data_IF_133906139580
#
_entry.id   IF_133906139580
#
_cell.length_a   1.000
_cell.length_b   1.000
_cell.length_c   1.000
_cell.angle_alpha   90.00
_cell.angle_beta   90.00
_cell.angle_gamma   90.00
#
_symmetry.space_group_name_H-M   'P 1'
#
loop_
_entity.id
_entity.type
_entity.pdbx_description
1 polymer ?
#
# COMPACT_ATOMS: atom_id res chain seq x y z
N UNK A 1 -24.35 -14.29 7.33
CA UNK A 1 -23.60 -14.26 7.22
C UNK A 1 -22.71 -13.40 8.98
N UNK A 2 -21.70 -13.74 9.27
CA UNK A 2 -21.13 -13.42 10.57
C UNK A 2 -20.00 -12.52 10.35
N UNK A 3 -20.21 -11.38 10.76
CA UNK A 3 -18.80 -10.23 10.83
C UNK A 3 -17.66 -11.02 11.28
N UNK A 4 -16.48 -11.22 10.77
CA UNK A 4 -15.32 -10.90 11.44
C UNK A 4 -14.67 -10.15 12.36
N UNK A 5 -14.94 -10.49 13.30
CA UNK A 5 -14.28 -9.36 14.25
C UNK A 5 -12.74 -9.42 14.15
N UNK A 6 -11.74 -8.36 14.04
CA UNK A 6 -10.45 -8.54 14.12
C UNK A 6 -10.21 -7.74 15.30
N UNK A 7 -9.77 -8.55 16.20
CA UNK A 7 -9.18 -8.36 17.24
C UNK A 7 -8.54 -7.40 17.92
N UNK A 8 -7.50 -6.88 16.92
CA UNK A 8 -6.59 -6.12 16.77
C UNK A 8 -6.42 -4.32 16.73
N UNK A 9 -7.65 -4.29 16.27
CA UNK A 9 -8.30 -2.88 15.80
C UNK A 9 -8.46 -1.95 16.66
N UNK A 10 -8.03 -2.34 18.15
CA UNK A 10 -8.25 -1.09 18.93
C UNK A 10 -6.54 -0.92 19.62
N UNK A 11 -6.24 0.74 19.57
CA UNK A 11 -5.68 0.85 19.54
C UNK A 11 -4.69 2.29 19.08
N UNK A 12 -3.96 3.47 19.73
CA UNK A 12 -3.93 4.74 19.43
C UNK A 12 -3.13 4.35 17.87
N UNK A 13 -2.37 3.16 17.31
CA UNK A 13 -1.84 3.04 16.16
C UNK A 13 -2.47 3.20 15.02
N UNK A 14 -3.58 3.05 15.17
CA UNK A 14 -4.47 2.67 14.06
C UNK A 14 -5.71 4.41 13.78
N UNK A 15 -4.84 5.12 13.85
CA UNK A 15 -5.67 6.47 13.56
C UNK A 15 -5.02 6.85 12.05
N UNK A 16 -4.14 5.92 11.18
CA UNK A 16 -4.05 5.98 9.93
C UNK A 16 -4.97 5.26 9.41
N UNK A 17 -5.60 4.23 9.94
CA UNK A 17 -6.49 3.50 9.11
C UNK A 17 -8.07 4.05 9.32
N UNK A 18 -7.89 4.63 10.53
CA UNK A 18 -9.66 5.00 10.45
C UNK A 18 -10.20 6.40 9.58
N UNK A 19 -8.83 7.03 9.55
CA UNK A 19 -9.41 8.45 8.60
C UNK A 19 -8.44 8.74 7.67
N UNK A 20 -8.97 9.30 6.44
CA UNK A 20 -7.98 9.36 5.27
C UNK A 20 -7.35 10.45 5.31
N UNK A 21 -5.68 10.28 5.34
CA UNK A 21 -4.76 11.57 5.84
C UNK A 21 -4.64 12.71 5.19
N UNK A 22 -5.31 12.37 3.85
CA UNK A 22 -5.45 13.58 2.14
C UNK A 22 -6.34 14.04 2.60
N UNK A 23 -7.87 13.69 2.88
CA UNK A 23 -8.93 14.45 2.76
C UNK A 23 -10.03 14.04 4.17
N UNK A 24 -9.61 13.87 5.43
CA UNK A 24 -9.98 13.09 6.54
C UNK A 24 -11.70 12.68 6.31
N UNK A 25 -11.64 11.89 5.85
CA UNK A 25 -12.85 11.13 5.67
C UNK A 25 -13.10 9.80 6.03
N UNK A 26 -13.15 9.30 7.29
CA UNK A 26 -13.74 8.49 7.66
C UNK A 26 -13.66 7.27 6.66
N UNK A 27 -12.35 6.53 7.36
CA UNK A 27 -13.00 5.12 6.20
C UNK A 27 -13.26 3.75 6.75
N UNK A 28 -14.45 3.30 6.16
CA UNK A 28 -15.57 2.14 6.50
C UNK A 28 -14.28 0.61 6.92
N UNK A 29 -14.02 0.29 8.22
CA UNK A 29 -13.43 -0.31 8.27
C UNK A 29 -13.64 -1.70 7.77
N UNK A 30 -14.77 -2.28 6.54
CA UNK A 30 -15.35 -3.28 6.20
C UNK A 30 -14.56 -3.03 4.32
N UNK A 31 -14.01 -1.70 4.52
CA UNK A 31 -13.23 -1.15 2.86
C UNK A 31 -11.63 -1.57 3.27
N UNK A 32 -11.18 -2.31 4.08
CA UNK A 32 -9.78 -2.28 4.10
C UNK A 32 -9.58 -3.63 3.35
N UNK A 33 -8.93 -3.95 2.54
CA UNK A 33 -8.61 -5.34 2.04
C UNK A 33 -6.96 -5.85 2.86
N UNK A 34 -7.45 -6.84 3.24
CA UNK A 34 -5.76 -7.94 3.73
C UNK A 34 -5.43 -8.34 2.72
N UNK A 35 -4.35 -7.72 2.33
CA UNK A 35 -3.28 -8.41 1.42
C UNK A 35 -2.22 -9.44 1.55
N UNK A 36 -2.10 -9.88 2.71
CA UNK A 36 -1.10 -10.55 3.57
C UNK A 36 -1.38 -10.86 4.77
N UNK A 37 -1.10 -11.70 5.63
CA UNK A 37 -1.50 -12.39 6.87
C UNK A 37 -0.61 -13.10 6.97
N UNK A 38 0.39 -13.21 8.12
CA UNK A 38 1.79 -13.88 8.87
C UNK A 38 1.28 -13.12 10.66
N UNK A 39 1.69 -14.42 11.20
CA UNK A 39 1.49 -14.34 13.00
C UNK A 39 1.77 -12.99 13.52
N UNK A 40 2.38 -12.02 12.84
CA UNK A 40 2.51 -10.97 13.63
C UNK A 40 2.93 -10.03 13.15
N UNK A 41 2.19 -10.00 11.40
CA UNK A 41 2.61 -8.77 10.77
C UNK A 41 1.20 -9.22 9.49
N UNK A 42 0.56 -8.02 9.06
CA UNK A 42 -0.32 -7.69 8.48
C UNK A 42 -0.27 -6.58 7.18
N UNK A 43 -0.25 -7.03 5.88
CA UNK A 43 -0.55 -6.00 5.21
C UNK A 43 -2.03 -5.72 4.28
N UNK A 44 -2.53 -4.48 4.69
CA UNK A 44 -3.17 -3.51 4.19
C UNK A 44 -3.24 -2.60 3.39
N UNK A 45 -4.71 -2.35 2.56
CA UNK A 45 -4.34 -2.06 1.91
C UNK A 45 -6.05 -1.53 1.77
N UNK A 46 -6.15 0.48 1.79
CA UNK A 46 -7.30 0.69 1.55
C UNK A 46 -7.44 2.04 0.66
N UNK A 47 -8.25 2.03 0.10
CA UNK A 47 -8.92 3.19 -1.04
C UNK A 47 -10.12 3.90 -0.34
N UNK A 48 -9.59 5.38 -0.66
CA UNK A 48 -11.09 6.43 -0.22
C UNK A 48 -11.40 6.39 -1.64
N UNK A 49 -13.04 6.15 -0.92
CA UNK A 49 -13.85 6.56 -2.35
C UNK A 49 -14.28 8.20 -2.28
N UNK A 50 -13.42 8.74 -1.21
CA UNK A 50 -13.71 10.11 -1.79
C UNK A 50 -12.73 11.29 -2.28
N UNK A 51 -11.62 10.69 -2.12
CA UNK A 51 -10.26 11.62 -3.36
C UNK A 51 -9.70 10.32 -4.06
N UNK A 52 -10.19 9.09 -3.67
CA UNK A 52 -9.58 8.36 -4.66
C UNK A 52 -8.46 7.65 -4.38
N UNK A 53 -7.58 8.21 -3.34
CA UNK A 53 -6.12 8.02 -2.68
C UNK A 53 -5.93 6.54 -2.00
N UNK A 54 -5.13 6.21 -2.03
CA UNK A 54 -4.93 4.58 -1.44
C UNK A 54 -4.36 4.57 -0.37
N UNK A 55 -4.04 3.45 0.79
CA UNK A 55 -2.89 3.66 1.86
C UNK A 55 -2.71 2.16 1.37
N UNK A 56 -1.32 1.86 2.16
CA UNK A 56 -0.63 0.05 2.07
C UNK A 56 0.22 0.40 3.11
N UNK A 57 -0.70 -0.25 4.41
CA UNK A 57 0.08 -0.13 5.57
C UNK A 57 -0.02 -1.68 6.07
N UNK A 58 1.23 -1.83 6.61
CA UNK A 58 1.73 -2.68 7.46
C UNK A 58 1.52 -2.65 8.53
N UNK A 59 0.85 -3.57 9.67
CA UNK A 59 0.77 -3.60 10.95
C UNK A 59 1.68 -5.04 11.48
N UNK A 60 2.90 -4.00 12.36
CA UNK A 60 3.39 -5.31 13.34
C UNK A 60 2.76 -5.37 14.80
N UNK A 61 2.83 -6.52 15.08
CA UNK A 61 2.13 -6.82 16.82
C UNK A 61 3.13 -7.47 16.71
N UNK A 62 3.84 -7.25 18.27
CA UNK A 62 4.65 -8.00 18.93
C UNK A 62 4.44 -8.10 20.48
N UNK A 63 5.56 -8.28 20.99
CA UNK A 63 5.30 -8.40 22.51
C UNK A 63 5.25 -7.20 23.38
N UNK A 64 5.50 -5.96 22.49
CA UNK A 64 5.93 -4.76 23.16
C UNK A 64 4.38 -3.94 22.82
N UNK A 65 3.24 -4.02 21.75
CA UNK A 65 2.80 -3.43 21.51
C UNK A 65 2.90 -3.44 20.15
N UNK A 66 1.66 -2.89 19.18
CA UNK A 66 1.20 -2.79 17.93
C UNK A 66 2.37 -1.41 17.12
N UNK A 67 2.39 -2.07 16.38
CA UNK A 67 2.94 -0.79 15.44
C UNK A 67 2.67 -0.72 14.58
N UNK A 68 2.96 0.16 13.38
CA UNK A 68 2.13 0.45 12.34
C UNK A 68 2.92 1.69 11.08
N UNK A 69 3.43 0.85 10.18
CA UNK A 69 3.91 2.24 8.91
C UNK A 69 3.22 2.16 7.92
N UNK A 70 2.75 3.09 7.29
CA UNK A 70 1.60 3.23 6.01
C UNK A 70 2.25 4.26 5.12
N UNK A 71 1.89 3.68 3.93
CA UNK A 71 1.96 4.58 2.58
C UNK A 71 1.18 5.60 1.58
N UNK A 72 0.83 6.10 1.76
CA UNK A 72 -0.04 6.92 0.84
C UNK A 72 0.44 7.07 -0.33
N UNK A 73 -0.68 6.41 -1.76
CA UNK A 73 -0.23 5.83 -2.95
C UNK A 73 -1.53 5.70 -3.85
N UNK A 74 -1.14 5.64 -4.79
CA UNK A 74 -2.18 5.64 -5.74
C UNK A 74 -2.32 3.83 -6.22
N UNK A 75 -1.13 3.28 -6.23
CA UNK A 75 -1.43 1.89 -6.42
C UNK A 75 -2.87 1.03 -5.81
N UNK A 76 -3.73 0.10 -6.83
CA UNK A 76 -4.33 -0.54 -6.41
C UNK A 76 -4.21 -1.60 -5.66
N UNK A 77 -4.83 -2.41 -5.46
CA UNK A 77 -4.55 -4.13 -4.74
C UNK A 77 -3.83 -4.81 -5.10
N UNK A 78 -4.22 -4.95 -6.43
CA UNK A 78 -3.31 -5.79 -7.53
C UNK A 78 -2.09 -5.73 -8.03
N UNK A 79 -1.72 -3.66 -7.63
CA UNK A 79 -0.47 -3.42 -7.75
C UNK A 79 0.60 -3.74 -6.94
N UNK A 80 -0.11 -3.74 -5.92
CA UNK A 80 0.55 -4.03 -4.63
C UNK A 80 0.79 -5.71 -4.70
N UNK A 81 0.05 -6.07 -4.98
CA UNK A 81 0.61 -7.71 -4.58
C UNK A 81 1.48 -7.64 -5.86
N UNK A 82 1.37 -7.60 -6.79
CA UNK A 82 2.43 -7.58 -8.29
C UNK A 82 3.71 -6.92 -8.07
N UNK A 83 4.20 -6.06 -6.88
CA UNK A 83 4.98 -5.31 -6.62
C UNK A 83 5.91 -5.43 -5.17
N UNK A 84 4.95 -6.47 -4.75
CA UNK A 84 5.14 -6.33 -2.92
C UNK A 84 6.78 -7.38 -3.08
N UNK A 85 6.86 -8.56 -3.84
CA UNK A 85 7.90 -9.12 -4.15
C UNK A 85 8.58 -8.82 -5.30
N UNK A 86 8.49 -7.34 -5.43
CA UNK A 86 9.46 -6.81 -6.85
C UNK A 86 10.92 -7.08 -6.12
N UNK A 87 12.05 -7.48 -6.58
CA UNK A 87 13.55 -7.35 -6.45
C UNK A 87 13.54 -5.37 -6.09
N UNK A 88 14.56 -5.35 -5.33
CA UNK A 88 15.19 -3.68 -4.65
C UNK A 88 15.35 -2.87 -6.02
N UNK A 89 14.63 -1.79 -5.96
CA UNK A 89 15.33 -0.97 -7.05
C UNK A 89 16.77 -0.48 -6.85
N UNK A 90 17.59 -0.61 -8.05
CA UNK A 90 19.09 -0.16 -7.63
C UNK A 90 19.54 1.14 -8.22
N UNK A 91 20.26 1.34 -7.80
CA UNK A 91 20.82 3.10 -8.57
C UNK A 91 20.61 2.59 -10.14
N UNK A 92 21.42 1.61 -10.22
CA UNK A 92 22.17 1.86 -11.72
C UNK A 92 20.62 1.62 -12.62
N UNK A 93 19.78 0.81 -12.00
CA UNK A 93 18.51 0.72 -12.58
C UNK A 93 17.59 2.61 -13.07
N UNK A 94 17.64 2.99 -11.95
CA UNK A 94 17.43 4.56 -12.36
C UNK A 94 18.31 5.38 -12.96
N UNK A 95 19.75 5.04 -13.32
CA UNK A 95 20.43 5.71 -14.18
C UNK A 95 20.37 4.95 -15.43
N UNK A 96 19.63 3.87 -15.93
CA UNK A 96 19.72 3.23 -16.98
C UNK A 96 18.32 3.48 -17.77
N UNK A 97 17.13 3.54 -16.83
CA UNK A 97 15.89 4.27 -17.32
C UNK A 97 15.80 5.80 -17.44
N UNK A 98 16.62 6.67 -16.67
CA UNK A 98 16.84 8.07 -17.02
C UNK A 98 17.63 8.28 -18.60
N UNK A 99 18.59 7.38 -19.12
CA UNK A 99 19.49 7.44 -20.55
C UNK A 99 18.20 6.99 -20.99
N UNK A 100 17.95 5.08 -21.08
CA UNK A 100 16.96 5.20 -22.13
C UNK A 100 15.82 6.32 -22.06
N UNK A 101 15.22 6.91 -21.42
CA UNK A 101 14.21 8.26 -21.87
C UNK A 101 14.69 9.45 -22.57
N UNK A 102 15.89 9.77 -22.32
CA UNK A 102 16.77 10.79 -23.54
C UNK A 102 17.41 10.23 -24.31
N UNK A 103 17.40 8.86 -24.72
CA UNK A 103 17.86 8.62 -25.93
C UNK A 103 16.61 7.88 -27.44
N UNK A 104 15.00 8.77 -26.52
CA UNK A 104 13.99 8.10 -26.94
C UNK A 104 13.85 7.14 -27.26
N UNK A 105 14.30 5.83 -26.72
CA UNK A 105 14.37 4.46 -26.74
C UNK A 105 13.14 3.55 -26.35
N UNK A 106 12.71 4.02 -24.97
CA UNK A 106 11.42 3.85 -24.37
C UNK A 106 10.20 4.79 -24.72
N UNK A 107 10.15 5.79 -25.39
CA UNK A 107 8.92 6.13 -26.40
C UNK A 107 8.99 5.25 -27.51
N UNK A 108 9.57 5.15 -27.91
CA UNK A 108 9.39 4.44 -29.09
C UNK A 108 9.06 2.69 -28.60
N UNK A 109 9.28 1.98 -28.12
CA UNK A 109 8.85 0.83 -27.13
C UNK A 109 7.61 1.09 -26.99
N UNK A 110 7.10 1.65 -26.34
CA UNK A 110 6.08 1.52 -25.74
C UNK A 110 5.07 2.68 -26.64
N UNK A 111 5.27 3.15 -27.51
CA UNK A 111 4.07 3.79 -28.53
C UNK A 111 3.91 2.63 -29.65
N UNK A 112 4.69 1.95 -29.93
CA UNK A 112 4.45 0.93 -30.47
C UNK A 112 4.55 -0.48 -30.68
N UNK A 113 4.28 -0.62 -29.41
CA UNK A 113 3.74 -1.81 -28.68
C UNK A 113 2.37 -1.85 -28.56
#
# INVERSE_FOLDING_TARGET
>A
MQAKKYPYLQGEGLKLISYCPLCNTQYNPLAAKILEEREDAHLIHIECRRCNSSIVALILTGGIGISSVGLITDLTSDDVLKFKDADDLTLDDVLDFHLALQNDLVLKSIINS
#
